data_IF_270092517269
#
_entry.id   IF_270092517269
#
_cell.length_a   1.000
_cell.length_b   1.000
_cell.length_c   1.000
_cell.angle_alpha   90.00
_cell.angle_beta   90.00
_cell.angle_gamma   90.00
#
_symmetry.space_group_name_H-M   'P 1'
#
loop_
_entity.id
_entity.type
_entity.pdbx_description
1 polymer ?
#
# COMPACT_ATOMS: atom_id res chain seq x y z
N UNK A 1 44.15 -43.82 -50.20
CA UNK A 1 43.80 -42.25 -50.15
C UNK A 1 43.66 -41.37 -48.73
N UNK A 2 44.92 -41.30 -48.59
CA UNK A 2 45.00 -40.05 -46.77
C UNK A 2 44.64 -38.86 -47.33
N UNK A 3 44.04 -37.77 -46.83
CA UNK A 3 44.15 -36.76 -46.64
C UNK A 3 43.33 -36.19 -45.38
N UNK A 4 43.76 -35.99 -44.15
CA UNK A 4 43.47 -35.10 -43.61
C UNK A 4 44.35 -33.61 -43.53
N UNK A 5 43.66 -32.57 -43.93
CA UNK A 5 44.30 -31.43 -43.77
C UNK A 5 43.36 -30.43 -43.22
N UNK A 6 43.55 -29.65 -41.98
CA UNK A 6 42.99 -28.45 -41.53
C UNK A 6 42.64 -26.99 -42.11
N UNK A 7 41.65 -26.39 -41.42
CA UNK A 7 41.95 -24.98 -41.23
C UNK A 7 41.16 -23.64 -41.92
N UNK A 8 40.69 -22.96 -41.31
CA UNK A 8 40.62 -21.47 -41.51
C UNK A 8 39.18 -20.99 -41.38
N UNK A 9 38.67 -20.59 -40.26
CA UNK A 9 37.86 -19.13 -39.62
C UNK A 9 37.15 -18.49 -40.59
N UNK A 10 35.88 -18.25 -40.21
CA UNK A 10 35.15 -16.90 -39.53
C UNK A 10 34.76 -16.61 -40.89
N UNK A 11 33.34 -15.83 -40.66
CA UNK A 11 32.59 -14.34 -40.92
C UNK A 11 31.30 -14.95 -41.78
N UNK A 12 30.16 -13.70 -41.64
CA UNK A 12 29.25 -13.60 -42.26
C UNK A 12 27.49 -13.78 -41.93
N UNK A 13 27.50 -13.12 -41.24
CA UNK A 13 25.70 -12.63 -41.25
C UNK A 13 24.64 -13.36 -42.02
N UNK A 14 23.82 -14.25 -41.53
CA UNK A 14 22.74 -15.06 -42.11
C UNK A 14 21.55 -14.04 -41.67
N UNK A 15 21.21 -13.11 -42.81
CA UNK A 15 19.91 -12.69 -42.61
C UNK A 15 18.97 -13.84 -43.11
N UNK A 16 17.86 -14.02 -42.36
CA UNK A 16 16.55 -14.54 -42.44
C UNK A 16 15.39 -14.01 -42.50
N UNK A 17 15.08 -13.33 -43.44
CA UNK A 17 14.10 -12.20 -43.32
C UNK A 17 12.84 -13.04 -44.43
N UNK A 18 11.64 -12.99 -44.09
CA UNK A 18 10.60 -13.05 -42.78
C UNK A 18 9.77 -14.49 -43.10
N UNK A 19 9.08 -14.65 -41.46
CA UNK A 19 8.30 -15.51 -42.12
C UNK A 19 6.41 -14.69 -42.86
N UNK A 20 6.72 -15.35 -43.80
CA UNK A 20 5.89 -15.31 -44.86
C UNK A 20 4.43 -15.43 -43.95
N UNK A 21 3.47 -14.55 -43.32
CA UNK A 21 1.72 -15.03 -43.00
C UNK A 21 1.71 -15.89 -44.17
N UNK A 22 0.89 -16.45 -43.90
CA UNK A 22 -0.27 -17.41 -44.54
C UNK A 22 -1.48 -17.05 -44.01
N UNK A 23 -2.38 -16.91 -45.26
CA UNK A 23 -4.00 -16.91 -44.99
C UNK A 23 -4.34 -17.28 -43.64
N UNK A 24 -3.56 -18.60 -43.41
CA UNK A 24 -3.85 -19.42 -42.15
C UNK A 24 -3.65 -18.79 -40.66
N UNK A 25 -2.41 -17.99 -40.65
CA UNK A 25 -2.18 -17.46 -39.58
C UNK A 25 -2.90 -15.86 -39.54
N UNK A 26 -3.22 -15.26 -40.42
CA UNK A 26 -4.02 -14.37 -40.53
C UNK A 26 -5.63 -14.28 -40.23
N UNK A 27 -6.27 -15.52 -40.70
CA UNK A 27 -7.26 -16.24 -40.01
C UNK A 27 -7.54 -17.04 -38.68
N UNK A 28 -6.14 -16.77 -38.15
CA UNK A 28 -5.72 -17.74 -36.49
C UNK A 28 -6.21 -15.92 -35.36
N UNK A 29 -5.37 -15.43 -36.37
CA UNK A 29 -5.02 -13.75 -35.71
C UNK A 29 -6.36 -13.27 -36.27
N UNK A 30 -6.75 -12.87 -36.69
CA UNK A 30 -8.49 -12.38 -36.46
C UNK A 30 -9.32 -13.31 -35.80
N UNK A 31 -9.04 -14.24 -35.66
CA UNK A 31 -10.00 -15.33 -34.55
C UNK A 31 -9.56 -15.15 -33.36
N UNK A 32 -8.98 -14.64 -32.91
CA UNK A 32 -7.96 -13.98 -31.72
C UNK A 32 -8.03 -12.29 -31.52
N UNK A 33 -7.95 -11.86 -32.67
CA UNK A 33 -8.33 -10.07 -32.69
C UNK A 33 -9.76 -9.83 -32.03
N UNK A 34 -10.87 -10.80 -32.38
CA UNK A 34 -11.93 -10.57 -32.38
C UNK A 34 -13.03 -10.70 -31.15
N UNK A 35 -11.73 -11.66 -29.95
CA UNK A 35 -12.49 -11.90 -28.80
C UNK A 35 -12.47 -11.23 -27.96
N UNK A 36 -13.57 -10.36 -27.09
CA UNK A 36 -13.59 -10.12 -26.18
C UNK A 36 -12.36 -10.44 -25.18
N UNK A 37 -11.41 -9.65 -24.14
CA UNK A 37 -10.67 -9.75 -23.05
C UNK A 37 -11.51 -10.30 -21.91
N UNK A 38 -12.32 -11.58 -21.59
CA UNK A 38 -13.20 -11.32 -20.68
C UNK A 38 -12.50 -10.57 -19.11
N UNK A 39 -10.93 -10.85 -19.11
CA UNK A 39 -10.72 -11.06 -18.07
C UNK A 39 -8.70 -10.67 -17.93
N UNK A 40 -8.35 -9.38 -17.82
CA UNK A 40 -7.55 -9.20 -17.97
C UNK A 40 -5.88 -8.91 -16.42
N UNK A 41 -5.56 -9.69 -16.66
CA UNK A 41 -4.52 -9.30 -14.65
C UNK A 41 -3.46 -7.62 -15.27
N UNK A 42 -3.46 -6.59 -14.45
CA UNK A 42 -2.06 -5.75 -14.72
C UNK A 42 -1.37 -5.33 -13.72
N UNK A 43 -0.34 -5.65 -13.59
CA UNK A 43 0.50 -5.57 -12.76
C UNK A 43 1.26 -3.87 -12.41
N UNK A 44 0.97 -3.02 -11.65
CA UNK A 44 0.92 -1.69 -11.64
C UNK A 44 2.65 -1.28 -11.58
N UNK A 45 3.23 -0.80 -11.93
CA UNK A 45 4.08 -0.14 -11.96
C UNK A 45 4.09 1.76 -12.02
N UNK A 46 5.27 2.20 -11.36
CA UNK A 46 5.28 3.38 -12.13
C UNK A 46 5.42 4.17 -13.26
N UNK A 47 5.93 3.46 -13.90
CA UNK A 47 6.76 3.95 -15.58
C UNK A 47 5.69 2.70 -16.50
N UNK A 48 4.99 1.45 -15.94
CA UNK A 48 4.42 0.68 -16.85
C UNK A 48 3.26 -0.21 -15.64
N UNK A 49 2.36 -0.49 -17.13
CA UNK A 49 1.62 -1.18 -16.85
C UNK A 49 1.45 -2.86 -17.52
N UNK A 50 1.66 -3.59 -16.69
CA UNK A 50 2.50 -5.03 -17.29
C UNK A 50 1.07 -5.66 -17.39
N UNK A 51 0.86 -6.55 -18.65
CA UNK A 51 -0.21 -7.75 -18.88
C UNK A 51 0.63 -8.92 -19.30
N UNK A 52 0.12 -9.85 -18.39
CA UNK A 52 0.62 -11.27 -19.59
C UNK A 52 -0.84 -11.51 -20.10
N UNK A 53 -0.54 -12.58 -21.46
CA UNK A 53 -1.33 -13.17 -22.28
C UNK A 53 -0.34 -14.35 -23.10
N UNK A 54 -0.20 -15.29 -22.25
CA UNK A 54 1.09 -16.06 -23.09
C UNK A 54 2.57 -15.68 -22.95
N UNK A 55 2.43 -13.75 -23.26
CA UNK A 55 3.95 -13.19 -22.96
C UNK A 55 3.21 -12.17 -22.08
N UNK A 56 4.51 -11.34 -21.98
CA UNK A 56 4.54 -10.68 -21.11
C UNK A 56 4.21 -9.08 -21.92
N UNK A 57 3.58 -8.43 -21.89
CA UNK A 57 3.40 -6.95 -22.67
C UNK A 57 3.50 -6.06 -21.58
N UNK A 58 4.04 -5.00 -22.05
CA UNK A 58 4.48 -3.46 -20.96
C UNK A 58 4.14 -2.39 -22.07
N UNK A 59 3.14 -1.80 -21.04
CA UNK A 59 2.18 -0.69 -21.35
C UNK A 59 2.96 0.58 -20.48
N UNK A 60 3.14 1.68 -21.43
CA UNK A 60 3.38 2.96 -20.14
C UNK A 60 2.23 3.48 -19.52
N UNK A 61 2.34 3.85 -18.29
CA UNK A 61 1.70 4.27 -17.07
C UNK A 61 1.27 5.18 -17.63
N UNK A 62 0.35 6.01 -18.41
CA UNK A 62 -0.23 7.30 -18.97
C UNK A 62 -0.91 6.56 -19.89
N UNK A 63 -2.24 7.86 -19.91
CA UNK A 63 -3.08 7.74 -21.00
C UNK A 63 -2.73 7.48 -22.38
N UNK A 64 -2.10 7.01 -23.20
CA UNK A 64 -1.26 6.59 -24.02
C UNK A 64 -1.48 4.57 -24.09
N UNK A 65 -0.72 4.26 -22.89
CA UNK A 65 -0.82 3.04 -22.52
C UNK A 65 -2.20 2.70 -22.27
N UNK A 66 -2.87 3.31 -21.34
CA UNK A 66 -4.51 2.86 -21.41
C UNK A 66 -5.64 2.55 -22.30
N UNK A 67 -4.93 3.63 -23.44
CA UNK A 67 -5.78 3.70 -24.90
C UNK A 67 -5.40 2.25 -25.26
N UNK A 68 -3.80 2.12 -25.43
CA UNK A 68 -3.09 0.95 -26.32
C UNK A 68 -4.27 -0.15 -25.28
N UNK A 69 -4.88 -0.33 -24.26
CA UNK A 69 -5.19 -1.81 -22.99
C UNK A 69 -6.65 -1.59 -23.85
N UNK A 70 -7.49 -0.46 -23.75
CA UNK A 70 -8.39 -1.04 -24.40
C UNK A 70 -9.02 -1.14 -25.78
N UNK A 71 -8.11 -1.07 -26.68
CA UNK A 71 -8.35 -1.72 -27.65
C UNK A 71 -8.20 -3.18 -27.36
N UNK A 72 -7.91 -3.77 -26.34
CA UNK A 72 -7.95 -5.42 -26.11
C UNK A 72 -9.76 -5.70 -25.89
N UNK A 73 -10.55 -4.56 -25.72
CA UNK A 73 -11.60 -4.48 -25.40
C UNK A 73 -12.00 -5.42 -23.86
N UNK A 74 -11.18 -5.50 -22.63
CA UNK A 74 -11.29 -5.96 -21.47
C UNK A 74 -12.65 -5.68 -20.90
N UNK A 75 -13.56 -6.88 -20.61
CA UNK A 75 -14.53 -6.62 -19.70
C UNK A 75 -13.66 -6.59 -18.16
N UNK A 76 -13.01 -7.10 -17.94
CA UNK A 76 -12.84 -7.06 -16.45
C UNK A 76 -11.48 -6.77 -16.51
N UNK A 77 -10.50 -5.32 -15.37
CA UNK A 77 -9.70 -5.53 -15.45
C UNK A 77 -9.23 -6.14 -13.77
N UNK A 78 -7.70 -6.42 -13.49
CA UNK A 78 -7.86 -7.03 -12.32
C UNK A 78 -6.39 -6.10 -12.15
N UNK A 79 -6.09 -5.51 -11.02
CA UNK A 79 -5.31 -4.76 -10.92
C UNK A 79 -4.08 -4.84 -9.45
N UNK A 80 -2.80 -4.88 -9.77
CA UNK A 80 -2.17 -5.57 -8.48
C UNK A 80 -1.77 -3.96 -8.10
N UNK A 81 -2.11 -3.59 -7.09
CA UNK A 81 -2.26 -1.67 -6.92
C UNK A 81 -0.85 -1.43 -6.25
N UNK A 82 0.37 -0.91 -6.98
CA UNK A 82 1.52 -0.66 -6.17
C UNK A 82 1.22 0.71 -5.78
N UNK A 83 0.75 1.72 -3.98
CA UNK A 83 0.61 2.32 -3.79
C UNK A 83 -0.17 3.54 -4.54
N UNK A 84 0.16 4.73 -4.67
CA UNK A 84 -0.66 5.74 -5.46
C UNK A 84 -0.55 5.52 -7.35
N UNK A 85 0.44 4.88 -7.63
CA UNK A 85 0.37 4.74 -9.15
C UNK A 85 -1.02 3.70 -10.04
N UNK A 86 -1.48 2.80 -8.86
CA UNK A 86 -3.05 2.30 -9.54
C UNK A 86 -4.18 3.55 -9.30
N UNK A 87 -4.31 4.34 -9.03
CA UNK A 87 -5.39 5.07 -9.06
C UNK A 87 -5.81 5.86 -10.48
N UNK A 88 -4.61 5.69 -11.07
CA UNK A 88 -4.92 7.08 -12.46
C UNK A 88 -5.82 5.74 -13.45
N UNK A 89 -4.70 4.50 -13.54
CA UNK A 89 -5.33 3.33 -14.76
C UNK A 89 -6.60 3.28 -14.02
N UNK A 90 -6.85 2.69 -12.65
CA UNK A 90 -8.50 2.20 -11.80
C UNK A 90 -9.46 3.34 -12.23
N UNK A 91 -9.33 4.60 -12.30
CA UNK A 91 -10.07 5.38 -12.42
C UNK A 91 -10.56 5.52 -14.07
N UNK A 92 -9.32 5.66 -14.84
CA UNK A 92 -9.98 5.69 -15.89
C UNK A 92 -10.46 4.48 -16.70
N UNK A 93 -10.18 3.09 -16.34
CA UNK A 93 -10.26 1.81 -17.17
C UNK A 93 -12.43 2.08 -16.56
N UNK A 94 -12.38 2.88 -14.88
CA UNK A 94 -13.68 2.56 -14.51
C UNK A 94 -14.43 3.38 -15.46
N UNK A 95 -14.52 4.72 -16.18
CA UNK A 95 -14.68 6.20 -16.28
C UNK A 95 -15.47 5.26 -17.83
N UNK A 96 -14.34 4.21 -18.27
CA UNK A 96 -14.41 4.00 -20.01
C UNK A 96 -15.58 2.29 -19.80
N UNK A 97 -16.56 2.31 -18.50
CA UNK A 97 -16.76 1.23 -18.42
C UNK A 97 -16.70 -0.25 -18.01
N UNK A 98 -15.67 -0.18 -17.81
CA UNK A 98 -14.49 -1.89 -17.73
C UNK A 98 -15.10 -1.72 -16.00
N UNK A 99 -15.16 -3.20 -16.00
CA UNK A 99 -14.82 -3.53 -14.22
C UNK A 99 -13.81 -3.80 -13.39
N UNK A 100 -13.03 -2.77 -12.88
CA UNK A 100 -12.18 -2.61 -12.24
C UNK A 100 -12.60 -3.68 -10.71
N UNK A 101 -11.40 -4.35 -10.59
CA UNK A 101 -11.29 -4.98 -9.32
C UNK A 101 -9.11 -5.27 -8.69
N UNK A 102 -8.75 -4.75 -7.46
CA UNK A 102 -8.03 -4.63 -6.84
C UNK A 102 -7.23 -5.35 -6.13
N UNK A 103 -6.62 -6.44 -6.23
CA UNK A 103 -5.93 -7.24 -5.77
C UNK A 103 -4.86 -6.90 -5.09
N UNK A 104 -4.87 -7.56 -3.87
CA UNK A 104 -3.19 -7.71 -3.01
C UNK A 104 -2.31 -8.42 -3.21
N UNK A 105 -1.34 -7.42 -3.53
CA UNK A 105 0.09 -8.23 -4.32
C UNK A 105 0.32 -9.77 -3.09
N UNK A 106 0.31 -9.96 -1.78
CA UNK A 106 0.34 -10.70 -0.90
C UNK A 106 -1.14 -12.06 -1.13
N UNK A 107 -1.72 -12.09 -1.52
CA UNK A 107 -3.10 -12.96 -2.26
C UNK A 107 -2.21 -14.10 -3.66
N UNK A 108 -2.18 -13.06 -4.33
CA UNK A 108 -1.18 -13.53 -5.18
C UNK A 108 0.17 -14.04 -4.90
N UNK A 109 1.13 -13.78 -4.69
CA UNK A 109 2.34 -14.60 -3.22
C UNK A 109 1.95 -15.22 -3.01
N UNK A 110 1.12 -15.70 -2.32
CA UNK A 110 1.04 -17.40 -1.99
C UNK A 110 0.39 -18.33 -2.78
N UNK A 111 0.31 -17.89 -4.32
CA UNK A 111 0.23 -18.87 -5.54
C UNK A 111 1.50 -18.58 -6.35
N UNK A 112 2.72 -17.78 -5.94
CA UNK A 112 3.67 -17.54 -6.69
C UNK A 112 4.41 -18.74 -5.85
N UNK A 113 4.57 -19.15 -4.66
CA UNK A 113 5.05 -20.30 -4.47
C UNK A 113 5.16 -21.36 -5.02
N UNK A 114 4.12 -21.35 -5.20
CA UNK A 114 3.19 -23.26 -6.13
C UNK A 114 4.36 -23.03 -7.75
N UNK A 115 4.75 -21.92 -8.39
CA UNK A 115 4.95 -21.45 -9.57
C UNK A 115 6.38 -21.61 -9.84
N UNK A 116 7.26 -23.08 -10.71
CA UNK A 116 8.39 -23.07 -11.44
C UNK A 116 7.86 -22.12 -12.97
N UNK A 117 8.82 -21.26 -12.82
CA UNK A 117 8.81 -20.16 -14.41
C UNK A 117 7.22 -19.35 -14.65
N UNK A 118 7.83 -18.30 -14.92
CA UNK A 118 6.70 -17.06 -14.87
C UNK A 118 5.36 -17.28 -16.63
N UNK A 119 5.45 -18.10 -16.63
CA UNK A 119 5.02 -17.80 -18.03
C UNK A 119 3.75 -18.34 -18.52
N UNK A 120 3.00 -19.24 -17.54
CA UNK A 120 1.33 -19.39 -17.55
C UNK A 120 1.00 -18.98 -16.29
N UNK A 121 0.11 -17.45 -16.70
CA UNK A 121 -0.98 -17.30 -16.69
C UNK A 121 -1.77 -17.91 -17.93
N UNK A 122 -3.10 -17.88 -18.09
CA UNK A 122 -4.12 -17.87 -18.84
C UNK A 122 -4.80 -19.42 -18.80
N UNK A 123 -5.23 -19.94 -18.07
CA UNK A 123 -6.90 -20.09 -18.73
C UNK A 123 -8.21 -20.14 -17.85
N UNK A 124 -7.50 -21.49 -17.04
CA UNK A 124 -8.09 -22.11 -15.95
C UNK A 124 -8.59 -21.23 -14.97
N UNK A 125 -7.30 -19.96 -14.27
CA UNK A 125 -7.28 -19.81 -13.19
C UNK A 125 -7.85 -18.42 -12.78
N UNK A 126 -8.45 -18.28 -14.04
CA UNK A 126 -8.77 -16.63 -14.45
C UNK A 126 -9.97 -16.09 -13.38
N UNK A 127 -10.73 -17.86 -14.10
CA UNK A 127 -12.25 -17.71 -13.65
C UNK A 127 -12.22 -17.73 -12.28
N UNK A 128 -11.33 -18.26 -11.08
CA UNK A 128 -11.12 -18.22 -10.29
C UNK A 128 -10.62 -17.33 -9.13
N UNK A 129 -9.97 -16.47 -10.13
CA UNK A 129 -9.92 -15.42 -9.78
C UNK A 129 -10.60 -14.22 -9.50
N UNK A 130 -11.96 -14.27 -10.76
CA UNK A 130 -12.85 -13.57 -10.87
C UNK A 130 -13.80 -14.19 -9.46
N UNK A 131 -14.30 -15.37 -9.61
CA UNK A 131 -14.65 -15.96 -8.27
C UNK A 131 -14.03 -15.35 -6.72
N UNK A 132 -12.89 -15.19 -6.65
CA UNK A 132 -12.28 -14.60 -5.56
C UNK A 132 -11.93 -13.17 -5.54
N UNK A 133 -12.11 -12.11 -6.94
CA UNK A 133 -11.73 -10.74 -7.38
C UNK A 133 -13.36 -10.58 -6.81
N UNK A 134 -14.50 -11.24 -7.12
CA UNK A 134 -15.94 -10.52 -6.91
C UNK A 134 -15.85 -9.65 -5.42
N UNK A 135 -15.22 -10.36 -4.47
CA UNK A 135 -14.61 -9.36 -3.71
C UNK A 135 -14.24 -7.87 -3.45
N UNK A 136 -13.33 -7.89 -4.80
CA UNK A 136 -12.11 -6.80 -4.65
C UNK A 136 -12.83 -5.59 -5.64
N UNK A 137 -14.17 -4.94 -5.42
CA UNK A 137 -14.93 -4.42 -6.82
C UNK A 137 -13.83 -3.08 -5.64
N UNK A 138 -13.99 -1.96 -6.92
CA UNK A 138 -13.32 -0.97 -7.23
C UNK A 138 -13.68 -0.08 -5.84
N UNK A 139 -13.05 0.43 -4.49
CA UNK A 139 -13.05 0.27 -3.49
C UNK A 139 -12.85 2.10 -3.45
N UNK A 140 -13.66 3.18 -4.05
CA UNK A 140 -13.06 4.34 -3.64
C UNK A 140 -12.46 5.04 -2.57
N UNK A 141 -12.76 4.06 -1.46
CA UNK A 141 -12.25 4.51 0.22
C UNK A 141 -10.70 4.39 0.12
N UNK A 142 -10.48 2.72 -0.35
CA UNK A 142 -9.09 2.30 -0.81
C UNK A 142 -8.34 3.73 -1.51
N UNK A 143 -9.26 4.07 -2.34
CA UNK A 143 -8.04 5.42 -3.16
C UNK A 143 -7.87 6.40 -2.32
N UNK A 144 -8.76 6.87 -1.49
CA UNK A 144 -9.14 8.15 -0.60
C UNK A 144 -7.94 7.46 0.73
N UNK A 145 -7.77 6.37 0.87
CA UNK A 145 -6.90 6.28 1.65
C UNK A 145 -5.49 5.92 1.55
N UNK A 146 -5.60 5.38 0.03
CA UNK A 146 -4.06 5.72 -0.25
C UNK A 146 -3.46 7.17 -0.51
N UNK A 147 -4.48 7.96 -1.08
CA UNK A 147 -4.30 9.30 -0.93
C UNK A 147 -3.36 9.91 0.28
N UNK A 148 -4.36 9.44 1.04
CA UNK A 148 -4.18 10.32 2.66
C UNK A 148 -2.85 9.77 3.23
N UNK A 149 -2.54 8.27 2.79
CA UNK A 149 -1.49 7.70 3.20
C UNK A 149 -0.22 8.38 2.81
N UNK A 150 -0.14 8.69 1.85
CA UNK A 150 0.91 9.34 0.60
C UNK A 150 0.80 10.42 1.09
N UNK A 151 0.07 11.60 1.19
CA UNK A 151 0.13 13.16 2.03
C UNK A 151 0.70 12.80 3.47
N UNK A 152 0.15 11.86 4.16
CA UNK A 152 1.01 11.67 5.54
C UNK A 152 2.21 11.39 5.34
N UNK A 153 2.43 10.38 4.79
CA UNK A 153 4.51 10.56 4.36
C UNK A 153 4.95 11.80 3.81
N UNK A 154 4.17 12.87 3.42
CA UNK A 154 5.10 13.65 3.09
C UNK A 154 4.56 14.74 3.81
N UNK A 155 4.27 14.78 5.05
CA UNK A 155 4.00 15.77 6.36
C UNK A 155 5.18 15.07 6.93
N UNK A 156 5.41 14.22 7.07
CA UNK A 156 6.43 13.66 8.04
C UNK A 156 7.43 13.87 7.80
N UNK A 157 8.08 13.81 5.90
CA UNK A 157 9.16 13.86 5.82
C UNK A 157 9.58 15.39 5.94
N UNK A 158 8.52 16.57 5.63
CA UNK A 158 8.66 18.02 5.55
C UNK A 158 9.37 18.24 7.26
N UNK A 159 8.55 17.49 8.24
CA UNK A 159 8.27 17.70 9.36
C UNK A 159 9.70 17.75 9.67
N UNK A 160 9.71 16.70 9.49
CA UNK A 160 11.67 15.80 9.96
C UNK A 160 12.39 17.08 9.39
N UNK A 161 12.14 17.48 8.02
CA UNK A 161 13.61 18.45 7.66
C UNK A 161 13.20 19.59 8.20
N UNK A 162 12.09 20.27 8.80
CA UNK A 162 11.79 21.61 9.20
C UNK A 162 12.71 21.79 10.82
N UNK A 163 12.69 20.30 11.42
CA UNK A 163 13.23 20.26 12.58
C UNK A 163 14.52 20.45 12.56
N UNK A 164 14.97 19.49 11.44
CA UNK A 164 16.83 19.71 10.95
C UNK A 164 17.29 21.15 10.90
N UNK A 165 16.29 21.90 9.70
CA UNK A 165 16.61 23.11 9.24
C UNK A 165 16.59 23.71 10.81
N UNK A 166 15.29 23.77 11.86
CA UNK A 166 15.46 24.65 13.05
C UNK A 166 16.90 24.41 13.64
N UNK A 167 16.90 22.96 13.54
CA UNK A 167 18.36 22.87 14.39
C UNK A 167 19.75 23.51 14.45
N UNK A 168 19.70 23.63 12.80
CA UNK A 168 21.08 24.46 12.45
C UNK A 168 21.08 25.93 12.85
N UNK A 169 19.80 26.25 12.94
CA UNK A 169 19.78 27.92 13.92
C UNK A 169 19.65 28.06 15.42
N UNK A 170 20.33 26.52 16.06
CA UNK A 170 19.95 26.45 17.09
C UNK A 170 18.16 26.50 17.69
N UNK A 171 17.15 26.53 16.83
CA UNK A 171 15.82 26.51 17.49
C UNK A 171 15.59 25.02 17.99
N UNK A 172 15.43 24.45 18.76
CA UNK A 172 14.89 23.64 19.37
C UNK A 172 13.85 23.18 20.09
N UNK A 173 13.13 24.52 19.82
CA UNK A 173 11.42 24.46 20.79
C UNK A 173 10.35 23.53 20.10
N UNK A 174 9.15 23.45 20.43
CA UNK A 174 8.52 22.34 19.91
C UNK A 174 7.78 23.03 19.06
N UNK A 175 7.59 22.65 17.89
CA UNK A 175 6.73 22.96 16.67
C UNK A 175 5.16 22.73 17.17
N UNK A 176 4.42 23.58 17.31
CA UNK A 176 2.83 24.23 17.28
C UNK A 176 2.46 24.70 16.01
N UNK A 177 1.41 24.54 15.98
CA UNK A 177 0.67 24.90 14.88
C UNK A 177 0.59 26.58 15.01
N UNK A 178 0.33 27.58 15.87
CA UNK A 178 0.58 28.56 15.82
C UNK A 178 2.12 29.19 15.61
N UNK A 179 3.22 28.17 15.98
CA UNK A 179 4.48 28.83 15.71
C UNK A 179 4.78 28.21 13.75
N UNK A 180 3.71 26.80 13.50
CA UNK A 180 4.32 27.19 12.41
C UNK A 180 4.21 28.09 11.11
N UNK A 181 3.10 28.62 11.58
CA UNK A 181 2.22 29.69 11.06
C UNK A 181 3.26 31.16 11.38
N UNK A 182 3.76 31.57 12.05
CA UNK A 182 4.82 32.50 12.48
C UNK A 182 6.14 32.25 11.41
N UNK A 183 6.47 31.00 11.66
CA UNK A 183 7.68 30.50 11.04
C UNK A 183 7.18 30.66 9.36
N UNK A 184 5.85 30.12 8.81
CA UNK A 184 5.73 30.42 7.77
C UNK A 184 5.36 32.20 7.21
N UNK A 185 5.23 32.91 8.42
CA UNK A 185 5.31 34.48 7.67
C UNK A 185 7.00 34.88 8.08
N UNK A 186 8.05 34.01 7.95
CA UNK A 186 9.29 34.33 8.42
C UNK A 186 9.34 35.35 9.60
N UNK A 187 8.29 34.92 10.58
CA UNK A 187 8.57 35.11 12.04
C UNK A 187 9.44 34.65 12.54
N UNK A 188 10.77 34.88 12.68
CA UNK A 188 11.76 33.67 13.37
C UNK A 188 12.04 34.34 15.10
N UNK A 189 11.34 35.40 15.55
CA UNK A 189 11.58 36.11 17.02
C UNK A 189 12.51 35.34 17.95
N UNK A 190 13.67 35.12 18.30
CA UNK A 190 14.21 34.66 19.18
C UNK A 190 15.71 35.45 18.80
N UNK A 191 16.30 35.77 20.66
CA UNK A 191 17.46 36.81 20.36
C UNK A 191 18.95 36.17 20.25
N UNK A 192 18.72 34.64 20.49
CA UNK A 192 20.16 33.92 19.91
C UNK A 192 20.42 32.61 18.76
N UNK A 193 19.60 33.03 17.70
CA UNK A 193 19.66 32.61 16.67
C UNK A 193 21.52 32.45 16.21
N UNK A 194 22.02 31.83 16.02
CA UNK A 194 23.49 31.53 15.38
C UNK A 194 23.47 32.15 13.77
N UNK A 195 24.35 33.12 13.92
CA UNK A 195 24.65 33.74 12.75
C UNK A 195 25.91 33.54 12.35
N UNK A 196 25.63 32.14 11.75
CA UNK A 196 26.48 31.83 10.38
C UNK A 196 25.92 32.00 9.44
N UNK A 197 27.34 32.57 8.34
CA UNK A 197 27.12 33.38 6.92
C UNK A 197 26.33 31.91 6.25
N UNK A 198 25.53 30.91 6.53
CA UNK A 198 24.76 30.43 5.89
C UNK A 198 23.43 30.93 6.76
N UNK A 199 22.95 31.48 7.60
CA UNK A 199 21.55 31.36 8.64
C UNK A 199 20.77 32.09 7.55
N UNK A 200 20.58 33.36 6.76
CA UNK A 200 19.82 33.50 5.81
C UNK A 200 18.88 32.38 5.02
N UNK A 201 19.76 31.53 4.86
CA UNK A 201 19.48 30.88 3.53
C UNK A 201 18.73 29.85 4.17
N UNK A 202 19.16 29.16 5.24
CA UNK A 202 18.79 28.00 6.58
C UNK A 202 17.11 29.03 6.53
N UNK A 203 16.95 30.30 7.24
CA UNK A 203 15.84 30.97 7.42
C UNK A 203 14.83 30.75 6.31
N UNK A 204 15.10 31.24 5.22
CA UNK A 204 13.89 31.03 4.36
C UNK A 204 13.56 29.42 3.59
N UNK A 205 14.52 28.64 3.77
CA UNK A 205 13.88 27.01 3.57
C UNK A 205 13.16 26.85 4.75
N UNK A 206 13.15 27.87 6.29
CA UNK A 206 12.63 27.31 7.36
C UNK A 206 10.78 27.54 6.78
N UNK A 207 11.04 28.94 6.51
CA UNK A 207 9.73 29.35 5.62
C UNK A 207 9.19 28.83 4.93
N UNK A 208 9.92 28.34 3.68
CA UNK A 208 9.38 27.45 2.79
C UNK A 208 8.76 26.37 3.46
N UNK A 209 9.14 25.31 4.09
CA UNK A 209 9.09 24.35 4.88
C UNK A 209 7.51 24.50 5.42
N UNK A 210 7.61 25.20 6.70
CA UNK A 210 6.35 26.22 6.98
C UNK A 210 5.29 26.01 6.32
N UNK A 211 5.23 26.80 5.60
CA UNK A 211 4.23 26.96 4.28
C UNK A 211 3.50 25.92 3.61
N UNK A 212 4.95 25.21 3.44
CA UNK A 212 4.14 23.57 2.33
C UNK A 212 3.58 22.71 3.47
N UNK A 213 4.46 22.43 4.76
CA UNK A 213 3.71 22.07 5.94
C UNK A 213 1.92 22.25 6.15
N UNK A 214 1.99 23.66 6.58
CA UNK A 214 0.48 23.99 6.30
C UNK A 214 -0.27 23.81 5.34
N UNK A 215 -0.45 23.97 4.37
CA UNK A 215 -0.54 23.23 3.00
C UNK A 215 -0.91 22.12 2.78
N UNK A 216 -0.18 20.93 3.38
CA UNK A 216 -0.23 19.89 3.25
C UNK A 216 -1.26 19.37 4.66
N UNK A 217 -1.16 20.02 5.60
CA UNK A 217 -2.59 19.93 6.37
C UNK A 217 -3.69 20.02 6.35
N UNK A 218 -4.01 21.10 5.56
CA UNK A 218 -4.92 21.72 4.88
C UNK A 218 -5.69 20.68 4.21
N UNK A 219 -5.22 19.78 2.89
CA UNK A 219 -5.37 19.00 2.23
C UNK A 219 -5.69 17.78 3.03
N UNK A 220 -4.82 17.45 3.85
CA UNK A 220 -4.90 15.99 4.65
C UNK A 220 -6.31 16.58 5.43
N UNK A 221 -6.78 17.43 5.90
CA UNK A 221 -7.71 18.25 6.71
C UNK A 221 -9.07 17.18 5.63
N UNK A 222 -8.63 17.98 4.49
CA UNK A 222 -10.10 17.63 3.56
C UNK A 222 -10.09 16.09 2.90
N UNK A 223 -8.94 15.09 2.72
CA UNK A 223 -8.89 13.59 2.36
C UNK A 223 -9.35 12.66 3.56
N UNK A 224 -8.68 13.34 5.21
CA UNK A 224 -9.54 12.80 6.11
C UNK A 224 -10.99 12.91 6.39
N UNK A 225 -11.76 14.08 5.84
CA UNK A 225 -12.88 14.45 6.01
C UNK A 225 -13.50 13.13 5.02
N UNK A 226 -13.66 13.16 3.84
CA UNK A 226 -13.70 12.34 2.38
C UNK A 226 -13.91 10.79 3.48
N UNK A 227 -12.96 10.77 3.78
CA UNK A 227 -12.20 9.19 4.47
C UNK A 227 -13.76 8.64 5.21
N UNK A 228 -13.73 10.18 6.16
CA UNK A 228 -14.70 9.79 7.54
C UNK A 228 -16.47 9.69 6.94
N UNK A 229 -16.82 10.12 5.81
CA UNK A 229 -17.72 10.19 5.46
C UNK A 229 -18.28 9.10 4.37
N UNK A 230 -17.31 8.36 4.01
CA UNK A 230 -17.34 6.81 3.66
C UNK A 230 -17.65 5.71 4.70
N UNK A 231 -17.34 6.20 6.36
CA UNK A 231 -18.04 4.84 7.21
C UNK A 231 -19.43 5.43 7.92
N UNK A 232 -20.14 4.65 7.44
CA UNK A 232 -21.63 4.38 8.20
C UNK A 232 -21.29 4.64 9.55
N UNK A 233 -22.15 5.41 10.36
CA UNK A 233 -22.10 5.67 12.02
C UNK A 233 -22.33 4.58 12.47
N UNK A 234 -23.17 3.95 12.37
CA UNK A 234 -23.49 2.51 12.78
C UNK A 234 -22.29 1.41 12.30
N UNK A 235 -21.34 1.94 11.81
CA UNK A 235 -20.42 0.75 11.70
C UNK A 235 -19.49 0.18 12.84
N UNK A 236 -19.46 -1.25 12.73
CA UNK A 236 -19.45 -2.41 14.03
C UNK A 236 -18.44 -2.03 14.40
N UNK A 237 -16.83 -1.21 13.57
CA UNK A 237 -15.42 -1.17 13.99
C UNK A 237 -15.97 0.52 15.14
N UNK A 238 -16.90 0.62 14.91
CA UNK A 238 -17.14 2.04 15.96
C UNK A 238 -17.72 2.11 17.14
N UNK A 239 -18.26 0.79 17.58
CA UNK A 239 -18.27 0.13 18.98
C UNK A 239 -17.02 -0.06 19.97
N UNK A 240 -15.54 0.37 19.15
CA UNK A 240 -14.68 -0.05 19.69
C UNK A 240 -14.33 0.90 20.37
N UNK A 241 -14.16 1.29 21.46
CA UNK A 241 -13.31 2.47 22.53
C UNK A 241 -11.64 2.61 21.92
N UNK A 242 -11.75 3.83 21.42
CA UNK A 242 -10.54 4.67 20.80
C UNK A 242 -10.46 4.14 19.18
N UNK A 243 -11.30 3.84 18.40
CA UNK A 243 -11.77 3.41 17.26
C UNK A 243 -12.87 4.72 16.47
N UNK A 244 -12.23 6.11 15.92
CA UNK A 244 -12.96 6.87 15.51
C UNK A 244 -12.94 6.74 14.01
N UNK A 245 -14.28 7.50 13.38
CA UNK A 245 -14.35 7.30 11.85
C UNK A 245 -12.77 6.96 10.85
N UNK A 246 -12.12 8.07 10.90
CA UNK A 246 -10.95 7.78 10.40
C UNK A 246 -10.34 6.44 10.31
N UNK A 247 -9.71 5.71 11.60
CA UNK A 247 -9.41 5.07 11.72
C UNK A 247 -9.86 4.16 11.37
N UNK A 248 -11.36 3.63 11.23
CA UNK A 248 -12.40 2.77 10.81
C UNK A 248 -12.04 2.58 9.29
N UNK A 249 -11.99 4.40 8.92
CA UNK A 249 -12.06 4.22 7.13
C UNK A 249 -10.29 3.59 6.87
N UNK A 250 -9.64 4.05 7.46
CA UNK A 250 -8.07 3.56 7.60
C UNK A 250 -8.20 1.92 7.02
N UNK A 251 -8.44 0.89 8.16
CA UNK A 251 -9.00 -0.13 8.47
C UNK A 251 -9.55 -0.77 7.29
N UNK A 252 -10.59 -0.10 7.08
CA UNK A 252 -11.30 -0.41 5.96
C UNK A 252 -10.53 -0.83 4.55
N UNK A 253 -10.54 0.71 3.96
CA UNK A 253 -10.11 0.95 2.48
C UNK A 253 -8.79 0.12 2.43
N UNK A 254 -7.95 0.03 3.74
CA UNK A 254 -6.53 -0.90 3.52
C UNK A 254 -6.99 -2.64 3.41
N UNK A 255 -7.88 -3.15 3.90
CA UNK A 255 -8.42 -4.61 4.55
C UNK A 255 -9.33 -4.81 3.40
N UNK A 256 -10.26 -4.15 2.66
CA UNK A 256 -11.07 -4.33 2.42
C UNK A 256 -12.08 -5.40 3.06
N UNK A 257 -12.40 -6.79 2.15
CA UNK A 257 -13.60 -7.66 3.27
C UNK A 257 -12.66 -8.24 4.25
N UNK A 258 -13.12 -8.43 5.23
CA UNK A 258 -12.21 -8.77 6.66
C UNK A 258 -12.17 -10.69 6.47
N UNK A 259 -13.58 -11.16 5.66
CA UNK A 259 -13.75 -12.48 6.17
C UNK A 259 -12.69 -12.99 4.85
N UNK A 260 -11.63 -12.79 4.37
CA UNK A 260 -10.63 -13.29 4.00
C UNK A 260 -9.35 -13.86 4.83
N UNK A 261 -9.66 -13.12 6.25
CA UNK A 261 -8.99 -13.72 7.32
C UNK A 261 -9.68 -14.77 8.25
N UNK A 262 -9.47 -16.32 7.88
CA UNK A 262 -10.47 -16.77 8.78
C UNK A 262 -10.32 -17.06 10.42
N UNK A 263 -8.95 -16.33 10.63
CA UNK A 263 -8.83 -16.75 11.88
C UNK A 263 -7.96 -15.00 12.07
N UNK A 264 -8.06 -14.81 13.37
CA UNK A 264 -7.28 -13.61 13.98
C UNK A 264 -6.26 -13.58 13.70
N UNK A 265 -5.07 -14.52 13.83
CA UNK A 265 -3.83 -14.81 13.46
C UNK A 265 -3.30 -14.38 12.19
N UNK A 266 -4.18 -14.01 11.26
CA UNK A 266 -3.93 -14.31 10.15
C UNK A 266 -4.12 -12.85 9.68
N UNK A 267 -4.94 -12.08 10.49
CA UNK A 267 -5.27 -10.04 10.00
C UNK A 267 -4.07 -9.60 11.10
N UNK A 268 -3.37 -10.30 12.07
CA UNK A 268 -2.96 -9.64 12.99
C UNK A 268 -1.33 -9.89 12.30
N UNK A 269 -0.64 -11.20 11.12
CA UNK A 269 0.46 -11.41 10.38
C UNK A 269 -0.06 -9.94 9.13
N UNK A 270 -1.07 -10.31 8.91
CA UNK A 270 -1.54 -9.00 7.45
C UNK A 270 -0.80 -7.63 8.01
N UNK A 271 -1.70 -7.21 8.93
CA UNK A 271 -0.75 -5.78 9.96
C UNK A 271 0.59 -5.87 10.15
N UNK A 272 1.34 -7.01 10.44
CA UNK A 272 2.51 -7.52 11.18
C UNK A 272 3.14 -7.13 12.35
N UNK A 273 1.93 -7.88 12.53
CA UNK A 273 2.01 -7.43 14.15
C UNK A 273 2.29 -8.87 14.48
N UNK A 274 2.71 -9.88 14.25
CA UNK A 274 2.91 -11.26 14.28
C UNK A 274 4.55 -11.45 14.83
N UNK A 275 4.28 -11.94 15.79
CA UNK A 275 5.88 -12.18 16.91
C UNK A 275 6.77 -13.10 15.59
N UNK A 276 8.05 -12.90 15.48
CA UNK A 276 8.84 -14.09 14.57
C UNK A 276 9.67 -14.80 15.79
N UNK A 277 9.21 -15.75 15.56
CA UNK A 277 9.59 -17.18 16.61
C UNK A 277 10.51 -17.69 15.89
N UNK A 278 11.61 -17.69 16.44
CA UNK A 278 12.69 -18.93 16.22
C UNK A 278 12.45 -20.51 16.59
N UNK A 279 12.54 -21.19 16.04
CA UNK A 279 12.78 -23.06 16.68
C UNK A 279 14.09 -23.09 16.63
N UNK A 280 14.83 -23.02 17.85
CA UNK A 280 16.33 -23.92 17.69
C UNK A 280 16.17 -25.37 18.73
N UNK A 281 15.50 -26.52 18.53
CA UNK A 281 15.64 -28.05 19.09
C UNK A 281 14.85 -27.97 20.14
N UNK A 282 15.51 -27.13 21.71
CA UNK A 282 15.14 -27.44 22.88
C UNK A 282 14.22 -25.54 23.28
N UNK A 283 14.34 -24.38 22.90
CA UNK A 283 13.89 -23.57 23.19
C UNK A 283 13.31 -22.83 21.92
N UNK A 284 12.61 -21.75 21.87
CA UNK A 284 11.40 -21.05 21.39
C UNK A 284 11.78 -19.70 21.98
N UNK A 285 12.51 -18.68 20.78
CA UNK A 285 12.68 -17.65 21.17
C UNK A 285 11.85 -16.51 20.56
N UNK A 286 11.48 -15.77 21.20
CA UNK A 286 10.87 -14.40 19.90
C UNK A 286 11.67 -12.97 20.14
N UNK A 287 11.85 -13.03 18.69
CA UNK A 287 13.24 -11.86 18.30
C UNK A 287 12.40 -10.54 17.69
N UNK A 288 10.46 -10.30 18.30
CA UNK A 288 10.18 -9.10 17.79
C UNK A 288 9.22 -9.69 17.04
N UNK A 289 8.57 -8.17 16.42
CA UNK A 289 7.16 -8.46 15.69
C UNK A 289 8.29 -8.87 13.76
N UNK A 290 7.09 -9.47 13.28
CA UNK A 290 7.99 -9.82 11.89
C UNK A 290 7.84 -8.87 10.91
N UNK A 291 7.07 -7.34 10.93
CA UNK A 291 7.35 -6.21 9.97
C UNK A 291 6.67 -6.40 8.61
N UNK A 292 6.51 -7.68 7.98
CA UNK A 292 6.51 -8.14 6.79
C UNK A 292 5.25 -7.78 6.25
N UNK A 293 4.12 -7.65 7.39
CA UNK A 293 2.78 -7.12 6.81
C UNK A 293 2.62 -5.23 6.72
N UNK A 294 1.69 -5.08 6.43
CA UNK A 294 1.17 -3.26 6.28
C UNK A 294 1.80 -2.80 7.29
N UNK A 295 2.58 -2.08 6.53
CA UNK A 295 3.49 -1.33 7.63
C UNK A 295 2.42 0.29 7.89
N UNK A 296 1.33 0.31 7.43
CA UNK A 296 0.58 1.75 7.62
C UNK A 296 -0.69 0.98 8.48
N UNK A 297 -1.01 -0.01 8.42
CA UNK A 297 -1.82 -1.26 9.40
C UNK A 297 -0.91 -1.08 10.99
N UNK A 298 0.02 -1.57 10.82
CA UNK A 298 1.07 -1.59 12.13
C UNK A 298 1.39 -0.44 13.02
N UNK A 299 1.57 0.77 12.36
CA UNK A 299 1.45 1.82 12.59
C UNK A 299 0.34 2.39 13.70
N UNK A 300 -0.94 2.29 12.62
CA UNK A 300 -1.68 2.99 13.17
C UNK A 300 -2.68 2.04 14.28
N UNK A 301 -2.63 0.60 14.28
CA UNK A 301 -2.52 0.13 15.51
C UNK A 301 -1.79 0.07 16.80
N UNK A 302 -0.53 0.80 16.74
CA UNK A 302 0.30 1.14 17.35
C UNK A 302 0.56 2.04 17.99
N UNK A 303 -0.20 3.29 17.58
CA UNK A 303 -0.85 4.62 17.84
C UNK A 303 -1.90 4.21 18.27
N UNK A 304 -2.80 3.82 18.43
CA UNK A 304 -4.21 3.54 18.65
C UNK A 304 -4.01 3.16 20.27
N UNK A 305 -3.32 2.10 19.81
CA UNK A 305 -2.58 0.90 21.65
C UNK A 305 -2.13 2.08 22.53
N UNK A 306 -1.50 2.79 21.80
CA UNK A 306 -0.42 3.96 22.83
C UNK A 306 -1.18 4.98 23.28
N UNK A 307 -2.14 5.53 22.71
CA UNK A 307 -3.17 6.75 22.62
C UNK A 307 -4.32 6.62 23.39
N UNK A 308 -5.06 5.21 23.14
CA UNK A 308 -5.90 5.20 23.51
C UNK A 308 -6.34 3.72 24.69
N UNK A 309 -5.37 3.01 24.82
CA UNK A 309 -5.47 1.65 25.19
C UNK A 309 -6.27 1.95 26.71
N UNK A 310 -6.32 3.06 27.72
CA UNK A 310 -6.88 3.72 29.00
C UNK A 310 -8.34 3.36 28.67
N UNK A 311 -8.94 3.78 27.66
CA UNK A 311 -10.17 4.34 26.50
C UNK A 311 -10.70 2.57 26.81
N UNK A 312 -10.40 1.47 26.70
CA UNK A 312 -10.72 0.38 26.24
C UNK A 312 -10.51 -0.47 27.16
N UNK A 313 -11.74 -0.87 28.02
CA UNK A 313 -11.52 -1.90 28.87
C UNK A 313 -10.51 -3.33 28.70
N UNK A 314 -10.81 -3.83 27.28
CA UNK A 314 -9.84 -4.91 27.56
C UNK A 314 -8.54 -4.72 27.64
N UNK A 315 -8.33 -3.50 26.42
CA UNK A 315 -6.64 -3.26 26.32
C UNK A 315 -6.01 -2.62 27.95
N UNK A 316 -6.96 -1.98 28.89
CA UNK A 316 -6.22 -1.62 30.32
C UNK A 316 -6.03 -2.72 30.74
N UNK A 317 -7.21 -3.51 30.80
CA UNK A 317 -7.01 -4.91 32.04
C UNK A 317 -5.94 -5.76 31.53
N UNK A 318 -5.52 -5.63 29.94
CA UNK A 318 -4.49 -6.24 29.10
C UNK A 318 -2.88 -5.20 29.65
N UNK A 319 -2.87 -4.19 29.50
CA UNK A 319 -1.72 -3.11 30.21
C UNK A 319 -1.72 -3.33 31.65
N UNK A 320 -2.61 -3.34 32.37
CA UNK A 320 -2.78 -3.63 34.19
C UNK A 320 -1.51 -5.02 34.46
N UNK A 321 -2.42 -5.79 33.61
CA UNK A 321 -1.60 -7.22 33.68
C UNK A 321 0.12 -7.67 33.36
N UNK A 322 0.48 -6.84 32.46
CA UNK A 322 1.89 -7.13 31.89
C UNK A 322 2.59 -5.73 32.14
N UNK A 323 2.02 -4.54 32.66
CA UNK A 323 3.48 -3.42 33.06
C UNK A 323 4.41 -3.64 33.40
N UNK A 324 4.56 -4.86 34.45
CA UNK A 324 5.19 -5.10 35.49
C UNK A 324 6.28 -6.28 34.46
N UNK A 325 6.15 -6.51 33.79
CA UNK A 325 7.05 -7.46 32.48
C UNK A 325 7.66 -7.19 31.38
N UNK A 326 6.42 -6.04 30.53
CA UNK A 326 6.52 -5.33 29.38
C UNK A 326 6.72 -3.97 29.61
N UNK A 327 7.38 -3.43 29.07
CA UNK A 327 7.91 -1.92 29.06
C UNK A 327 8.16 -1.33 28.03
N UNK A 328 7.84 0.01 27.75
CA UNK A 328 7.96 0.61 26.61
C UNK A 328 7.27 0.20 25.02
N UNK A 329 8.09 0.45 24.02
CA UNK A 329 7.32 -0.13 22.65
C UNK A 329 7.39 -1.51 22.76
N UNK A 330 7.79 -2.62 23.84
CA UNK A 330 7.55 -4.14 23.52
C UNK A 330 5.67 -4.18 24.22
N UNK A 331 5.40 -3.33 25.47
CA UNK A 331 4.02 -3.64 25.74
C UNK A 331 2.65 -2.87 24.93
N UNK A 332 3.09 -1.74 24.46
CA UNK A 332 2.31 -1.32 23.25
C UNK A 332 2.43 -2.10 21.65
N UNK A 333 3.52 -2.72 21.75
CA UNK A 333 3.52 -3.29 20.29
C UNK A 333 2.54 -4.85 20.82
N UNK A 334 2.42 -5.30 21.83
CA UNK A 334 1.40 -6.42 22.54
C UNK A 334 -0.09 -5.64 22.97
N UNK A 335 0.02 -4.49 23.19
CA UNK A 335 -1.52 -3.88 23.07
C UNK A 335 -1.74 -3.89 21.47
N UNK A 336 -1.00 -3.26 20.38
CA UNK A 336 -1.33 -2.64 18.92
C UNK A 336 -1.78 -4.68 18.80
N UNK A 337 -1.30 -5.60 19.23
CA UNK A 337 -1.46 -7.04 18.61
C UNK A 337 -3.14 -7.27 19.26
N UNK A 338 -3.32 -7.21 20.39
CA UNK A 338 -4.31 -7.43 20.90
C UNK A 338 -5.78 -6.69 20.69
N UNK A 339 -5.10 -5.49 20.22
CA UNK A 339 -6.39 -4.10 19.71
C UNK A 339 -6.46 -4.71 18.24
N UNK A 340 -5.40 -5.53 17.40
CA UNK A 340 -5.63 -5.98 15.72
C UNK A 340 -6.65 -7.22 16.33
N UNK A 341 -6.73 -7.85 17.19
CA UNK A 341 -7.56 -9.42 17.40
C UNK A 341 -8.84 -8.75 17.60
N UNK A 342 -9.05 -7.78 18.76
CA UNK A 342 -10.56 -7.28 18.47
C UNK A 342 -10.93 -6.77 17.51
N UNK A 343 -10.53 -5.71 16.86
CA UNK A 343 -10.78 -5.56 15.48
C UNK A 343 -11.25 -6.56 14.50
N UNK A 344 -10.45 -7.51 14.07
CA UNK A 344 -10.69 -8.47 13.56
C UNK A 344 -11.85 -9.21 13.91
N UNK A 345 -12.27 -9.66 15.45
CA UNK A 345 -13.35 -10.10 16.27
C UNK A 345 -14.42 -9.56 16.05
N UNK A 346 -14.50 -7.98 16.13
CA UNK A 346 -15.90 -7.20 15.77
C UNK A 346 -16.55 -7.44 15.00
N UNK A 347 -15.38 -6.92 13.78
CA UNK A 347 -15.41 -7.32 12.61
C UNK A 347 -16.14 -8.43 11.54
N UNK A 348 -15.30 -9.46 11.94
CA UNK A 348 -15.22 -10.86 11.28
C UNK A 348 -16.77 -11.53 11.12
N UNK A 349 -17.30 -10.95 13.16
CA UNK A 349 -18.41 -11.37 13.79
C UNK A 349 -19.52 -10.61 13.36
N UNK A 350 -19.32 -9.44 12.89
CA UNK A 350 -20.15 -8.33 12.75
C UNK A 350 -21.26 -8.08 14.09
N UNK A 351 -20.26 -8.13 14.96
CA UNK A 351 -21.04 -8.13 16.25
C UNK A 351 -20.52 -6.88 17.10
N UNK A 352 -21.50 -6.08 17.91
CA UNK A 352 -20.57 -5.04 18.64
C UNK A 352 -19.39 -5.42 19.64
N UNK A 353 -18.92 -4.42 19.83
CA UNK A 353 -17.67 -4.88 20.96
C UNK A 353 -18.07 -4.93 22.41
N UNK A 354 -17.72 -5.88 23.32
CA UNK A 354 -18.17 -6.37 24.83
C UNK A 354 -17.13 -6.49 24.95
N UNK A 355 -16.68 -5.74 26.36
CA UNK A 355 -15.41 -6.09 27.05
C UNK A 355 -15.62 -7.34 27.29
N UNK A 356 -14.10 -8.18 27.96
CA UNK A 356 -13.87 -9.42 27.99
C UNK A 356 -12.80 -8.90 29.16
#
# INVERSE_FOLDING_TARGET
MVEPLTEAKSSGWGVTNPYRRTEHCDKIHEYRCGKEVEVLGIDVSKDYLITSRGREIKYKNNLKGYEEILEMRPCIIVLEPTGVYAIRPSQYFKEKGVKVLQVSPNVLSREKEFRGKKTDFYDEKLENMVDKAKEYEYNPLRELVTLYLFLKDIEVKYMNRLERALFLVSDNDKISKERLEKLAMGDFTQEELYQLEYTPIVLEEIKVLAKILLETQERLREVRKMIEEQVPDNHVLLTIPGIGKLAAGIIIGVVGDVKRFPNPESFVAYCGLDPVVERSGRAVVSKGISKRGNKYLRSLFYFLAEMNYSRNPTLLKFYESHKDRLKGKKLYTALARKLARIVWSVWYNNKPYEPK
#
